data_IF_198024998507
#
_entry.id   IF_198024998507
#
_cell.length_a   1.000
_cell.length_b   1.000
_cell.length_c   1.000
_cell.angle_alpha   90.00
_cell.angle_beta   90.00
_cell.angle_gamma   90.00
#
_symmetry.space_group_name_H-M   'P 1'
#
loop_
_entity.id
_entity.type
_entity.pdbx_description
1 polymer ?
#
# COMPACT_ATOMS: atom_id res chain seq x y z
N UNK A 1 58.76 -58.71 -5.69
CA UNK A 1 58.59 -57.48 -6.58
C UNK A 1 57.32 -57.65 -7.32
N UNK A 2 57.22 -59.39 -7.50
CA UNK A 2 55.57 -58.43 -8.06
C UNK A 2 54.69 -58.56 -7.30
N UNK A 3 54.08 -58.77 -5.69
CA UNK A 3 53.49 -58.03 -5.51
C UNK A 3 53.14 -56.54 -5.03
N UNK A 4 54.50 -56.05 -4.77
CA UNK A 4 54.58 -54.46 -4.76
C UNK A 4 53.94 -54.12 -6.05
N UNK A 5 54.61 -54.42 -7.37
CA UNK A 5 53.84 -53.82 -8.62
C UNK A 5 52.25 -54.29 -8.63
N UNK A 6 51.70 -55.24 -8.08
CA UNK A 6 50.60 -55.14 -8.07
C UNK A 6 49.71 -54.31 -7.21
N UNK A 7 50.34 -53.99 -6.14
CA UNK A 7 49.56 -53.01 -5.03
C UNK A 7 50.04 -51.69 -5.44
N UNK A 8 51.03 -51.43 -6.42
CA UNK A 8 51.03 -50.07 -6.72
C UNK A 8 49.91 -49.78 -8.03
N UNK A 9 49.99 -50.85 -8.69
CA UNK A 9 48.95 -50.67 -9.57
C UNK A 9 48.15 -50.70 -9.07
N UNK A 10 46.90 -51.18 -8.33
CA UNK A 10 45.66 -50.99 -7.69
C UNK A 10 45.48 -49.89 -6.76
N UNK A 11 46.25 -49.25 -6.13
CA UNK A 11 46.53 -47.83 -5.99
C UNK A 11 46.42 -46.32 -6.43
N UNK A 12 47.25 -46.75 -7.69
CA UNK A 12 47.20 -45.88 -8.80
C UNK A 12 45.66 -46.14 -9.63
N UNK A 13 45.35 -48.00 -9.68
CA UNK A 13 44.11 -47.53 -10.31
C UNK A 13 42.88 -47.11 -9.45
N UNK A 14 43.00 -46.97 -8.25
CA UNK A 14 41.73 -46.58 -7.67
C UNK A 14 41.90 -45.07 -7.19
N UNK A 15 43.29 -44.45 -7.47
CA UNK A 15 43.26 -42.93 -7.18
C UNK A 15 42.77 -42.22 -8.53
N UNK A 16 42.73 -43.46 -10.04
CA UNK A 16 42.29 -42.28 -10.82
C UNK A 16 40.68 -42.62 -11.18
N UNK A 17 40.37 -43.81 -10.63
CA UNK A 17 39.23 -43.93 -10.59
C UNK A 17 38.23 -43.04 -9.92
N UNK A 18 39.42 -42.50 -8.80
CA UNK A 18 38.81 -41.59 -7.61
C UNK A 18 38.74 -39.98 -8.26
N UNK A 19 39.35 -39.75 -9.36
CA UNK A 19 39.74 -38.69 -9.98
C UNK A 19 38.72 -38.24 -11.12
N UNK A 20 37.92 -39.29 -11.43
CA UNK A 20 37.05 -39.15 -12.35
C UNK A 20 36.21 -38.59 -12.12
N UNK A 21 35.43 -38.01 -12.78
CA UNK A 21 33.11 -37.19 -12.47
C UNK A 21 32.29 -37.65 -12.13
N UNK A 22 31.59 -37.05 -11.77
CA UNK A 22 29.81 -38.10 -11.66
C UNK A 22 29.97 -39.09 -13.03
N UNK A 23 30.19 -38.10 -14.17
CA UNK A 23 30.00 -38.74 -15.59
C UNK A 23 30.53 -40.28 -15.57
N UNK A 24 31.83 -40.65 -15.81
CA UNK A 24 32.71 -41.28 -15.31
C UNK A 24 32.36 -42.87 -14.58
N UNK A 25 32.09 -42.68 -13.14
CA UNK A 25 32.25 -43.30 -12.63
C UNK A 25 30.35 -43.91 -12.67
N UNK A 26 29.94 -42.97 -13.04
CA UNK A 26 28.34 -43.35 -13.78
C UNK A 26 28.71 -44.44 -14.89
N UNK A 27 29.29 -44.31 -16.06
CA UNK A 27 29.72 -44.96 -17.06
C UNK A 27 30.37 -46.63 -16.91
N UNK A 28 30.52 -46.62 -16.17
CA UNK A 28 32.05 -47.68 -15.96
C UNK A 28 30.95 -48.84 -14.37
N UNK A 29 30.13 -48.16 -13.82
CA UNK A 29 29.21 -49.51 -13.03
C UNK A 29 28.09 -49.46 -13.94
N UNK A 30 27.81 -49.02 -15.22
CA UNK A 30 27.00 -49.29 -16.27
C UNK A 30 27.76 -50.63 -17.21
N UNK A 31 28.45 -51.09 -16.70
CA UNK A 31 29.35 -52.15 -17.66
C UNK A 31 29.27 -53.04 -17.16
N UNK A 32 28.92 -53.66 -15.98
CA UNK A 32 28.53 -54.95 -15.39
C UNK A 32 26.78 -55.29 -15.86
N UNK A 33 26.38 -56.35 -16.36
CA UNK A 33 25.05 -56.93 -16.67
C UNK A 33 24.46 -56.87 -15.51
N UNK A 34 22.80 -57.16 -15.89
CA UNK A 34 21.87 -56.81 -14.71
C UNK A 34 21.35 -55.25 -14.10
N UNK A 35 22.84 -54.51 -13.49
CA UNK A 35 22.45 -53.65 -12.58
C UNK A 35 22.25 -52.03 -13.77
N UNK A 36 23.15 -52.20 -14.98
CA UNK A 36 23.08 -51.45 -15.79
C UNK A 36 21.14 -51.32 -16.05
N UNK A 37 20.76 -52.38 -16.38
CA UNK A 37 19.36 -52.44 -16.61
C UNK A 37 18.46 -51.68 -15.85
N UNK A 38 18.94 -52.15 -14.66
CA UNK A 38 18.06 -51.91 -13.50
C UNK A 38 17.74 -50.36 -13.74
N UNK A 39 19.12 -49.85 -13.74
CA UNK A 39 19.57 -48.05 -13.58
C UNK A 39 18.71 -47.24 -15.00
N UNK A 40 19.02 -48.01 -15.89
CA UNK A 40 18.33 -47.36 -16.87
C UNK A 40 17.21 -47.22 -16.89
N UNK A 41 16.17 -48.53 -16.10
CA UNK A 41 14.78 -47.98 -16.04
C UNK A 41 14.07 -47.28 -15.00
N UNK A 42 15.04 -47.67 -13.97
CA UNK A 42 15.38 -46.13 -12.96
C UNK A 42 15.11 -44.71 -13.46
N UNK A 43 16.37 -44.73 -14.38
CA UNK A 43 16.28 -43.14 -14.79
C UNK A 43 15.05 -42.55 -16.19
N UNK A 44 14.84 -43.82 -17.07
CA UNK A 44 13.64 -43.77 -17.47
C UNK A 44 12.28 -43.20 -16.62
N UNK A 45 12.09 -43.70 -15.59
CA UNK A 45 10.71 -43.54 -14.55
C UNK A 45 11.13 -42.53 -14.22
N UNK A 46 12.31 -41.83 -13.46
CA UNK A 46 12.55 -40.86 -12.98
C UNK A 46 12.67 -39.07 -14.39
N UNK A 47 13.20 -39.85 -15.84
CA UNK A 47 12.92 -39.00 -16.37
C UNK A 47 11.00 -39.13 -16.57
N UNK A 48 10.04 -39.95 -16.40
CA UNK A 48 8.69 -39.83 -16.95
C UNK A 48 8.31 -38.83 -15.64
N UNK A 49 8.82 -39.02 -14.57
CA UNK A 49 7.90 -38.47 -13.31
C UNK A 49 8.75 -36.45 -14.01
N UNK A 50 9.77 -36.57 -14.43
CA UNK A 50 10.31 -35.23 -14.80
C UNK A 50 9.48 -34.21 -15.72
N UNK A 51 9.11 -35.51 -16.85
CA UNK A 51 8.28 -34.59 -17.51
C UNK A 51 6.68 -34.34 -17.35
N UNK A 52 6.36 -35.13 -16.18
CA UNK A 52 5.14 -35.10 -15.64
C UNK A 52 4.88 -33.77 -14.86
N UNK A 53 6.26 -33.78 -14.14
CA UNK A 53 6.14 -32.80 -13.27
C UNK A 53 6.32 -31.07 -13.90
N UNK A 54 7.41 -31.20 -15.15
CA UNK A 54 7.24 -30.20 -15.94
C UNK A 54 6.35 -29.65 -17.01
N UNK A 55 5.26 -30.67 -17.13
CA UNK A 55 4.18 -30.29 -17.61
C UNK A 55 3.13 -29.79 -16.44
N UNK A 56 2.88 -30.23 -15.41
CA UNK A 56 2.34 -29.68 -14.35
C UNK A 56 2.52 -28.40 -13.80
N UNK A 57 4.18 -28.00 -13.91
CA UNK A 57 5.11 -26.58 -13.85
C UNK A 57 4.25 -25.86 -15.28
N UNK A 58 4.68 -26.21 -15.94
CA UNK A 58 4.32 -25.41 -17.10
C UNK A 58 2.82 -25.01 -16.78
N UNK A 59 1.76 -26.05 -16.90
CA UNK A 59 0.28 -25.71 -17.05
C UNK A 59 -0.11 -24.99 -15.38
N UNK A 60 0.87 -25.16 -14.33
CA UNK A 60 0.54 -24.13 -12.84
C UNK A 60 1.09 -22.58 -13.37
N UNK A 61 1.95 -22.58 -14.31
CA UNK A 61 2.48 -21.36 -14.40
C UNK A 61 1.74 -20.50 -15.32
N UNK A 62 0.94 -21.39 -16.79
CA UNK A 62 0.16 -20.97 -17.23
C UNK A 62 -0.85 -20.52 -16.46
N UNK A 63 -1.94 -21.26 -15.40
CA UNK A 63 -2.72 -21.09 -14.78
C UNK A 63 -2.47 -19.60 -13.52
N UNK A 64 -1.27 -19.43 -13.16
CA UNK A 64 -1.01 -17.99 -12.45
C UNK A 64 -0.94 -17.19 -12.97
N UNK A 65 -0.71 -17.22 -14.54
CA UNK A 65 -0.28 -16.09 -15.07
C UNK A 65 -1.86 -15.57 -15.99
N UNK A 66 -2.86 -16.57 -16.13
CA UNK A 66 -3.91 -16.21 -16.55
C UNK A 66 -4.80 -15.86 -15.15
N UNK A 67 -5.16 -16.37 -14.16
CA UNK A 67 -5.61 -16.19 -13.06
C UNK A 67 -6.33 -14.87 -12.89
N UNK A 68 -5.36 -13.55 -13.11
CA UNK A 68 -5.50 -12.56 -12.95
C UNK A 68 -6.22 -11.53 -14.02
N UNK A 69 -5.89 -12.05 -15.16
CA UNK A 69 -6.90 -11.91 -16.20
C UNK A 69 -8.27 -12.27 -16.19
N UNK A 70 -8.97 -12.96 -15.13
CA UNK A 70 -10.15 -13.45 -15.24
C UNK A 70 -11.08 -12.19 -14.51
N UNK A 71 -12.55 -12.50 -15.41
CA UNK A 71 -13.38 -11.22 -14.48
C UNK A 71 -13.51 -11.49 -12.99
N UNK A 72 -13.48 -12.44 -13.17
CA UNK A 72 -13.83 -13.08 -11.09
C UNK A 72 -12.64 -12.70 -10.37
N UNK A 73 -11.47 -12.68 -10.72
CA UNK A 73 -10.33 -11.70 -10.06
C UNK A 73 -10.31 -10.89 -9.99
N UNK A 74 -10.87 -9.71 -10.77
CA UNK A 74 -11.46 -8.63 -11.13
C UNK A 74 -12.79 -8.28 -9.74
N UNK A 75 -13.67 -8.99 -9.77
CA UNK A 75 -14.92 -8.91 -9.10
C UNK A 75 -14.84 -9.04 -7.35
N UNK A 76 -13.32 -10.38 -7.07
CA UNK A 76 -12.98 -10.66 -5.76
C UNK A 76 -12.12 -9.69 -5.41
N UNK A 77 -11.29 -8.98 -5.58
CA UNK A 77 -10.23 -8.22 -5.77
C UNK A 77 -11.42 -6.87 -5.02
N UNK A 78 -12.02 -6.35 -6.16
CA UNK A 78 -13.58 -5.48 -5.98
C UNK A 78 -13.99 -5.53 -4.68
N UNK A 79 -14.49 -6.97 -4.15
CA UNK A 79 -15.06 -7.33 -2.85
C UNK A 79 -14.52 -6.96 -1.96
N UNK A 80 -13.16 -7.36 -2.02
CA UNK A 80 -11.86 -7.15 -0.95
C UNK A 80 -11.68 -6.44 -0.63
N UNK A 81 -11.57 -5.28 -1.34
CA UNK A 81 -11.23 -3.93 -1.60
C UNK A 81 -12.17 -2.83 -0.71
N UNK A 82 -13.31 -3.21 -1.49
CA UNK A 82 -14.26 -2.57 -0.75
C UNK A 82 -14.95 -3.15 1.11
N UNK A 83 -14.79 -4.30 0.92
CA UNK A 83 -14.80 -4.69 2.61
C UNK A 83 -13.45 -4.12 3.36
N UNK A 84 -12.11 -3.83 2.90
CA UNK A 84 -11.21 -3.84 3.52
C UNK A 84 -11.27 -2.25 4.18
N UNK A 85 -12.01 -1.11 2.83
CA UNK A 85 -12.17 -0.19 2.62
C UNK A 85 -13.47 0.33 3.94
N UNK A 86 -14.09 -0.49 4.41
CA UNK A 86 -15.45 -0.45 4.95
C UNK A 86 -16.49 0.43 3.88
N UNK A 87 -16.41 -0.16 2.38
CA UNK A 87 -16.97 0.40 1.39
C UNK A 87 -18.44 0.13 1.36
N UNK A 88 -19.60 1.01 1.42
CA UNK A 88 -21.18 0.12 1.32
C UNK A 88 -20.95 -0.07 -0.41
N UNK A 89 -20.12 0.61 -1.56
CA UNK A 89 -20.06 0.31 -2.81
C UNK A 89 -18.66 0.58 -3.30
N UNK A 90 -17.88 -0.20 -3.79
CA UNK A 90 -16.75 -0.19 -4.71
C UNK A 90 -16.49 -0.46 -5.76
N UNK A 91 -16.56 0.22 -6.72
CA UNK A 91 -15.60 0.20 -8.06
C UNK A 91 -14.14 0.19 -8.55
N UNK A 92 -13.82 -0.84 -9.39
CA UNK A 92 -12.17 -0.56 -9.52
C UNK A 92 -12.55 -0.45 -11.49
N UNK A 93 -12.27 -0.04 -11.91
CA UNK A 93 -11.56 0.34 -13.38
C UNK A 93 -10.40 0.01 -13.62
N UNK A 94 -10.16 -1.33 -14.79
CA UNK A 94 -9.21 -1.65 -15.56
C UNK A 94 -7.83 -2.11 -14.47
N UNK A 95 -8.31 -3.24 -14.49
CA UNK A 95 -6.94 -3.93 -13.82
C UNK A 95 -6.50 -4.51 -14.60
N UNK A 96 -4.80 -4.32 -14.22
CA UNK A 96 -3.99 -5.10 -15.34
C UNK A 96 -2.66 -5.34 -14.48
N UNK A 97 -2.01 -6.55 -14.80
CA UNK A 97 -0.86 -7.27 -14.15
C UNK A 97 0.85 -7.05 -15.33
N UNK A 98 1.18 -7.15 -15.25
CA UNK A 98 2.31 -6.82 -16.52
C UNK A 98 4.01 -6.75 -15.47
N UNK A 99 4.76 -7.72 -15.96
CA UNK A 99 6.23 -7.42 -15.76
C UNK A 99 6.18 -7.35 -14.22
N UNK A 100 5.27 -8.60 -13.62
CA UNK A 100 5.66 -8.47 -11.49
C UNK A 100 4.85 -7.02 -11.04
N UNK A 101 4.24 -5.91 -12.06
CA UNK A 101 3.11 -5.17 -11.13
C UNK A 101 1.85 -4.88 -11.83
N UNK A 102 1.36 -4.83 -10.47
CA UNK A 102 -0.37 -4.46 -10.17
C UNK A 102 -0.43 -2.79 -10.46
N UNK A 103 -0.90 -3.02 -11.57
CA UNK A 103 -1.67 -1.89 -11.95
C UNK A 103 -2.95 -1.31 -12.36
N UNK A 104 -3.65 -0.23 -11.31
CA UNK A 104 -4.77 -0.33 -11.41
C UNK A 104 -5.32 1.14 -12.19
N UNK A 105 -6.00 1.72 -12.64
CA UNK A 105 -6.60 3.55 -13.33
C UNK A 105 -7.68 3.95 -12.53
N UNK A 106 -8.20 2.83 -11.85
CA UNK A 106 -9.18 3.63 -10.97
C UNK A 106 -9.79 2.91 -9.84
N UNK A 107 -9.94 3.57 -8.58
CA UNK A 107 -10.98 2.92 -7.58
C UNK A 107 -11.35 3.66 -7.26
N UNK A 108 -13.14 3.51 -6.58
CA UNK A 108 -13.78 4.67 -6.32
C UNK A 108 -14.76 4.06 -5.35
N UNK A 109 -14.97 4.26 -3.87
CA UNK A 109 -15.95 4.00 -2.91
C UNK A 109 -16.71 4.80 -2.04
N UNK A 110 -17.63 4.62 -2.04
CA UNK A 110 -18.52 5.14 -1.03
C UNK A 110 -18.57 4.71 -0.15
N UNK A 111 -18.51 4.65 1.32
CA UNK A 111 -18.47 4.39 2.80
C UNK A 111 -19.44 4.12 3.47
N UNK A 112 -19.79 3.27 3.76
CA UNK A 112 -20.55 2.38 4.81
C UNK A 112 -20.73 3.33 6.30
N UNK A 113 -21.61 3.05 6.95
CA UNK A 113 -21.86 3.89 7.87
C UNK A 113 -20.50 3.65 9.29
N UNK A 114 -19.70 2.67 8.75
CA UNK A 114 -18.63 2.23 9.86
C UNK A 114 -16.94 3.07 8.95
N UNK A 115 -17.43 3.10 7.71
CA UNK A 115 -16.05 3.70 7.31
C UNK A 115 -15.95 5.18 7.59
N UNK A 116 -14.82 5.39 7.88
CA UNK A 116 -13.93 7.02 8.23
C UNK A 116 -14.03 7.75 7.18
N UNK A 117 -14.47 7.83 5.93
CA UNK A 117 -14.84 8.51 4.53
C UNK A 117 -16.32 8.62 3.98
N UNK A 118 -16.83 9.39 3.44
CA UNK A 118 -17.98 9.53 2.99
C UNK A 118 -17.56 8.89 1.51
N UNK A 119 -16.43 9.69 0.44
CA UNK A 119 -16.38 9.30 -0.50
C UNK A 119 -14.80 9.06 -0.91
N UNK A 120 -14.67 8.08 -1.53
CA UNK A 120 -12.93 7.94 -1.47
C UNK A 120 -12.85 7.38 -3.45
N UNK A 121 -11.63 8.73 -3.69
CA UNK A 121 -11.40 7.98 -5.19
C UNK A 121 -9.97 7.90 -5.28
N UNK A 122 -9.06 7.02 -5.81
CA UNK A 122 -8.01 6.97 -6.41
C UNK A 122 -7.35 6.75 -7.43
N UNK A 123 -7.01 7.21 -8.52
CA UNK A 123 -6.18 6.99 -9.78
C UNK A 123 -5.03 6.71 -10.05
N UNK A 124 -4.70 5.82 -10.72
CA UNK A 124 -3.42 5.16 -11.42
C UNK A 124 -2.35 4.77 -9.71
N UNK A 125 -3.06 3.50 -9.61
CA UNK A 125 -2.66 2.89 -8.57
C UNK A 125 -1.53 2.13 -9.08
N UNK A 126 0.06 1.94 -8.66
CA UNK A 126 0.73 1.41 -9.07
C UNK A 126 1.73 0.20 -7.46
N UNK A 127 1.90 -0.87 -7.51
CA UNK A 127 2.52 -1.50 -6.68
C UNK A 127 3.58 -2.73 -7.01
N UNK A 128 4.16 -3.66 -6.15
CA UNK A 128 4.56 -4.76 -7.21
C UNK A 128 3.81 -5.67 -6.43
N UNK A 129 3.71 -6.52 -7.20
CA UNK A 129 2.68 -7.63 -7.60
C UNK A 129 3.46 -9.19 -8.39
N UNK A 130 4.27 -10.44 -7.85
CA UNK A 130 4.24 -11.28 -7.57
C UNK A 130 3.92 -12.11 -8.27
N UNK A 131 3.74 -13.62 -8.78
CA UNK A 131 3.24 -14.09 -9.24
C UNK A 131 2.05 -14.94 -8.19
N UNK A 132 2.63 -15.29 -6.73
CA UNK A 132 2.17 -16.26 -6.01
C UNK A 132 1.21 -15.32 -4.91
N UNK A 133 1.16 -14.24 -5.10
CA UNK A 133 0.68 -12.75 -4.25
C UNK A 133 -0.59 -12.80 -4.06
N UNK A 134 -1.12 -12.99 -3.49
CA UNK A 134 -2.38 -13.52 -3.01
C UNK A 134 -2.62 -14.84 -3.67
N UNK A 135 -2.33 -15.60 -3.66
CA UNK A 135 -2.72 -16.97 -3.51
C UNK A 135 -2.06 -17.38 -2.08
N UNK A 136 -0.93 -17.87 -1.98
CA UNK A 136 -0.12 -18.24 -0.53
C UNK A 136 0.45 -16.84 0.48
N UNK A 137 0.26 -16.71 1.90
CA UNK A 137 1.05 -15.92 2.29
C UNK A 137 0.57 -14.87 2.05
N UNK A 138 1.67 -13.59 2.95
CA UNK A 138 0.93 -12.23 2.80
C UNK A 138 1.63 -11.62 1.83
N UNK A 139 1.09 -10.69 1.07
CA UNK A 139 1.19 -9.94 -0.17
C UNK A 139 1.84 -8.80 0.66
N UNK A 140 3.45 -8.65 -0.07
CA UNK A 140 4.23 -7.44 0.20
C UNK A 140 4.57 -6.67 -0.62
N UNK A 141 3.72 -5.48 -0.79
CA UNK A 141 4.02 -4.61 -2.55
C UNK A 141 4.51 -3.53 -2.49
N UNK A 142 5.20 -3.48 -1.05
CA UNK A 142 6.57 -2.42 -1.41
C UNK A 142 5.79 -0.74 -1.10
N UNK A 143 5.94 0.15 -1.81
CA UNK A 143 5.58 1.52 -1.85
C UNK A 143 4.06 1.04 -2.77
N UNK A 144 3.31 1.67 -2.25
CA UNK A 144 2.01 1.88 -3.28
C UNK A 144 2.32 3.13 -4.07
N UNK A 145 1.96 3.16 -5.30
CA UNK A 145 2.53 4.76 -5.60
C UNK A 145 0.80 5.09 -5.95
N UNK A 146 0.03 6.24 -6.18
CA UNK A 146 -1.37 6.85 -6.72
C UNK A 146 -0.69 8.03 -7.37
N UNK A 147 -1.38 8.40 -8.07
CA UNK A 147 -1.08 9.72 -8.87
C UNK A 147 -1.91 10.51 -8.47
N UNK A 148 -3.52 10.47 -7.78
CA UNK A 148 -4.31 11.45 -7.47
C UNK A 148 -4.86 10.52 -6.90
N UNK A 149 -5.16 11.20 -5.25
CA UNK A 149 -6.33 10.87 -4.50
C UNK A 149 -7.12 12.17 -3.93
N UNK A 150 -8.71 11.75 -4.15
CA UNK A 150 -9.67 12.36 -3.90
C UNK A 150 -10.50 12.01 -2.33
N UNK A 151 -10.43 12.26 -1.48
CA UNK A 151 -11.37 11.73 -0.39
C UNK A 151 -12.20 12.58 0.49
N UNK A 152 -13.17 12.42 0.92
CA UNK A 152 -13.98 13.45 1.81
C UNK A 152 -14.13 12.31 3.51
N UNK A 153 -13.82 12.74 4.20
CA UNK A 153 -13.74 12.32 5.21
C UNK A 153 -14.70 13.09 6.02
N UNK A 154 -15.65 11.57 6.88
CA UNK A 154 -16.33 12.00 8.03
C UNK A 154 -15.89 12.94 8.99
N UNK A 155 -16.76 13.89 9.21
CA UNK A 155 -16.36 14.55 10.98
C UNK A 155 -17.39 14.46 11.72
N UNK A 156 -17.32 14.20 12.91
CA UNK A 156 -17.78 13.56 14.43
C UNK A 156 -18.55 12.51 14.03
N UNK A 157 -19.50 12.40 15.19
CA UNK A 157 -19.86 11.31 15.49
C UNK A 157 -20.96 11.26 16.48
N UNK A 158 -22.28 10.76 16.24
CA UNK A 158 -23.43 11.32 17.17
C UNK A 158 -23.27 10.25 18.65
N UNK A 159 -22.28 9.50 19.01
CA UNK A 159 -22.12 8.51 19.97
C UNK A 159 -20.44 8.28 19.58
N UNK A 160 -19.89 7.87 21.19
CA UNK A 160 -18.98 7.66 21.16
C UNK A 160 -18.53 6.38 20.76
N UNK A 161 -19.30 4.77 20.12
CA UNK A 161 -18.57 4.09 19.72
C UNK A 161 -18.84 3.84 18.31
N UNK A 162 -19.49 4.40 18.00
CA UNK A 162 -19.51 5.43 16.45
C UNK A 162 -18.61 5.81 16.16
N UNK A 163 -18.29 6.78 16.87
CA UNK A 163 -16.26 7.33 16.33
C UNK A 163 -15.56 6.55 16.46
N UNK A 164 -15.76 5.46 17.48
CA UNK A 164 -14.46 4.23 17.86
C UNK A 164 -14.01 3.15 16.66
N UNK A 165 -15.81 2.57 16.38
CA UNK A 165 -15.73 2.11 15.19
C UNK A 165 -15.05 2.79 13.85
N UNK A 166 -15.21 3.81 13.33
CA UNK A 166 -15.11 4.28 12.31
C UNK A 166 -13.36 4.86 12.63
N UNK A 167 -12.82 4.82 14.00
CA UNK A 167 -11.11 5.29 13.96
C UNK A 167 -10.86 3.43 13.92
N UNK A 168 -11.07 2.46 14.70
CA UNK A 168 -10.90 1.54 14.22
C UNK A 168 -10.94 0.88 12.68
N UNK A 169 -11.61 1.41 11.82
CA UNK A 169 -11.95 1.06 10.75
C UNK A 169 -10.51 1.85 9.43
N UNK A 170 -10.29 2.71 9.88
CA UNK A 170 -9.06 3.30 9.38
C UNK A 170 -7.59 3.17 9.99
N UNK A 171 -7.67 2.01 11.26
CA UNK A 171 -6.43 1.49 12.18
C UNK A 171 -6.28 0.14 11.47
N UNK A 172 -7.25 -0.28 11.06
CA UNK A 172 -7.60 -1.92 11.23
C UNK A 172 -6.24 -2.36 9.99
N UNK A 173 -5.66 -3.25 10.56
CA UNK A 173 -4.73 -4.33 10.09
C UNK A 173 -5.25 -5.25 9.07
N UNK A 174 -4.20 -5.83 7.76
CA UNK A 174 -4.65 -6.54 7.00
C UNK A 174 -3.89 -7.77 7.12
N UNK A 175 -4.52 -8.75 7.22
CA UNK A 175 -3.41 -10.30 7.58
C UNK A 175 -2.84 -10.76 6.52
N UNK A 176 -3.45 -10.37 4.88
CA UNK A 176 -2.90 -10.75 3.89
C UNK A 176 -2.32 -9.99 3.06
N UNK A 177 -2.36 -8.39 3.16
CA UNK A 177 -1.27 -7.61 2.48
C UNK A 177 -0.65 -6.56 3.76
N UNK A 178 0.51 -6.65 3.61
CA UNK A 178 1.57 -5.59 4.45
C UNK A 178 1.89 -4.90 3.58
N UNK A 179 1.27 -3.14 3.80
CA UNK A 179 1.37 -2.05 3.23
C UNK A 179 3.08 -1.27 4.16
N UNK A 180 4.22 -0.89 3.19
CA UNK A 180 4.81 -0.16 4.43
C UNK A 180 4.54 1.18 4.23
N UNK A 181 4.55 1.21 3.12
CA UNK A 181 4.19 2.57 2.76
C UNK A 181 3.12 3.31 1.57
N UNK A 182 2.88 4.72 1.17
CA UNK A 182 1.69 5.10 -0.06
C UNK A 182 2.52 6.61 -0.07
N UNK A 183 2.53 7.14 -1.51
CA UNK A 183 3.08 7.74 -2.39
C UNK A 183 1.80 8.11 -3.03
N UNK A 184 1.43 9.59 -2.50
CA UNK A 184 0.39 9.95 -3.88
C UNK A 184 1.10 11.34 -4.28
N UNK A 185 0.52 11.54 -5.78
CA UNK A 185 1.31 12.33 -6.21
C UNK A 185 0.33 13.82 -5.88
N UNK A 186 -0.69 13.59 -5.97
CA UNK A 186 -1.67 14.71 -5.54
C UNK A 186 -2.77 14.47 -4.49
N UNK A 187 -3.08 14.18 -3.67
CA UNK A 187 -3.68 14.21 -3.20
C UNK A 187 -4.62 15.66 -2.31
N UNK A 188 -6.10 15.47 -2.55
CA UNK A 188 -7.44 16.00 -1.79
C UNK A 188 -7.97 15.46 -0.85
N UNK A 189 -7.85 16.03 0.55
CA UNK A 189 -8.76 15.32 1.55
C UNK A 189 -9.68 16.52 2.11
N UNK A 190 -10.87 16.19 2.04
CA UNK A 190 -11.85 17.54 2.55
C UNK A 190 -12.43 16.59 3.77
N UNK A 191 -12.71 17.55 4.61
CA UNK A 191 -13.62 17.49 6.18
C UNK A 191 -14.45 18.39 6.14
N UNK A 192 -15.17 18.11 7.24
CA UNK A 192 -16.48 19.18 7.97
C UNK A 192 -17.25 19.03 7.07
N UNK A 193 -18.72 19.29 8.04
CA UNK A 193 -19.85 19.20 7.44
C UNK A 193 -20.43 20.26 6.73
N UNK A 194 -21.44 20.06 5.46
CA UNK A 194 -21.72 20.56 4.62
C UNK A 194 -23.48 20.93 5.08
N UNK A 195 -23.66 22.09 5.05
CA UNK A 195 -25.01 22.78 5.18
C UNK A 195 -25.82 23.04 6.96
N UNK A 196 -25.56 24.36 6.50
CA UNK A 196 -26.80 24.60 8.05
C UNK A 196 -27.37 25.52 6.92
N UNK A 197 -28.73 25.45 7.62
CA UNK A 197 -29.77 26.50 7.50
C UNK A 197 -29.86 27.41 7.89
N UNK A 198 -29.58 28.64 7.65
CA UNK A 198 -29.65 29.93 8.22
C UNK A 198 -31.53 30.47 7.73
N UNK A 199 -32.27 30.29 9.13
CA UNK A 199 -33.48 30.38 8.36
C UNK A 199 -34.10 32.09 8.14
N UNK A 200 -32.99 32.96 8.62
CA UNK A 200 -32.84 34.28 8.15
C UNK A 200 -32.04 34.79 6.50
N UNK A 201 -31.76 34.02 6.39
CA UNK A 201 -31.30 34.20 4.89
C UNK A 201 -31.63 33.87 3.85
N UNK A 202 -32.50 34.84 3.42
CA UNK A 202 -32.97 34.10 1.83
C UNK A 202 -32.69 33.83 0.87
N UNK A 203 -31.24 33.53 0.93
CA UNK A 203 -30.56 33.18 -0.20
C UNK A 203 -29.52 32.42 0.12
N UNK A 204 -29.66 31.17 1.26
CA UNK A 204 -29.04 30.79 1.85
C UNK A 204 -28.04 29.49 1.93
N UNK A 205 -26.66 30.14 1.20
CA UNK A 205 -25.82 29.26 1.35
C UNK A 205 -24.33 29.62 2.16
N UNK A 206 -24.20 30.02 3.58
CA UNK A 206 -23.39 30.13 4.32
C UNK A 206 -22.35 28.66 4.29
N UNK A 207 -21.11 28.77 3.66
CA UNK A 207 -19.93 27.64 3.53
C UNK A 207 -19.66 27.51 4.72
N UNK A 208 -20.06 26.49 5.27
CA UNK A 208 -19.80 25.86 6.56
C UNK A 208 -17.74 25.36 6.91
N UNK A 209 -17.44 25.49 7.82
CA UNK A 209 -16.50 25.16 8.44
C UNK A 209 -15.73 23.86 7.53
N UNK A 210 -15.27 24.31 6.32
CA UNK A 210 -14.70 22.70 5.68
C UNK A 210 -13.15 23.34 5.95
N UNK A 211 -12.85 21.93 6.63
CA UNK A 211 -11.20 21.98 6.37
C UNK A 211 -10.86 20.91 4.98
N UNK A 212 -9.51 21.61 4.50
CA UNK A 212 -9.43 20.90 3.16
C UNK A 212 -7.68 20.78 2.88
N UNK A 213 -6.81 19.68 2.76
CA UNK A 213 -6.07 19.79 2.00
C UNK A 213 -6.09 19.71 0.51
N UNK A 214 -4.91 20.40 -0.17
CA UNK A 214 -5.40 20.37 -1.98
C UNK A 214 -4.30 20.48 -2.79
N UNK A 215 -4.60 19.42 -3.43
CA UNK A 215 -3.46 19.41 -4.41
C UNK A 215 -1.91 19.05 -3.98
N UNK A 216 -1.84 18.67 -3.32
CA UNK A 216 -0.34 18.25 -2.10
C UNK A 216 0.03 16.85 -2.37
N UNK A 217 0.93 16.92 -1.81
CA UNK A 217 2.02 15.49 -2.15
C UNK A 217 1.73 15.00 -0.76
N UNK A 218 1.16 13.60 -0.69
CA UNK A 218 1.06 13.12 0.67
C UNK A 218 1.89 11.43 0.63
N UNK A 219 2.54 11.18 1.63
CA UNK A 219 3.17 10.02 1.79
C UNK A 219 2.58 9.73 3.05
N UNK A 220 2.16 8.38 3.31
CA UNK A 220 2.00 7.65 4.43
C UNK A 220 2.62 6.49 4.51
N UNK A 221 3.49 5.90 5.88
CA UNK A 221 4.11 5.33 6.47
C UNK A 221 2.99 5.17 7.63
N UNK A 222 3.12 3.12 8.01
CA UNK A 222 2.59 2.38 8.84
C UNK A 222 4.17 2.53 9.69
N UNK A 223 3.61 3.06 10.91
CA UNK A 223 4.21 2.84 12.31
C UNK A 223 3.77 1.47 13.13
N UNK A 224 3.80 0.96 14.52
CA UNK A 224 3.44 -0.03 15.22
C UNK A 224 1.78 0.32 15.77
N UNK A 225 1.70 1.30 15.87
CA UNK A 225 0.59 1.83 16.15
C UNK A 225 -0.22 2.78 15.26
N UNK A 226 0.00 3.00 13.99
CA UNK A 226 -0.95 4.01 13.52
C UNK A 226 0.21 4.18 12.14
N UNK A 227 -0.32 5.81 11.51
CA UNK A 227 0.27 5.88 10.40
C UNK A 227 0.55 7.59 10.06
N UNK A 228 2.06 7.51 9.73
CA UNK A 228 2.36 8.96 10.03
C UNK A 228 2.10 9.69 8.17
N UNK A 229 1.69 10.49 7.94
CA UNK A 229 1.50 11.44 7.27
C UNK A 229 2.23 12.39 7.07
N UNK A 230 2.61 12.71 5.60
CA UNK A 230 3.48 14.02 5.30
C UNK A 230 2.64 14.80 3.89
N UNK A 231 2.44 15.50 4.51
CA UNK A 231 1.99 16.43 3.17
C UNK A 231 3.67 17.60 3.10
N UNK A 232 3.31 17.89 1.43
CA UNK A 232 4.24 18.66 0.93
C UNK A 232 3.38 19.21 -0.37
N UNK A 233 3.80 20.99 -0.38
CA UNK A 233 3.33 21.49 -1.53
C UNK A 233 1.79 21.58 -1.61
N UNK A 234 0.81 21.93 -2.41
CA UNK A 234 -0.66 22.56 -2.51
C UNK A 234 -1.01 23.23 -0.62
N UNK A 235 -2.14 23.20 -0.75
CA UNK A 235 -2.62 24.19 0.35
C UNK A 235 -3.58 23.58 1.19
N UNK A 236 -3.56 24.33 2.67
CA UNK A 236 -4.32 23.80 3.72
C UNK A 236 -5.29 24.91 3.80
N UNK A 237 -6.81 24.59 4.25
CA UNK A 237 -7.51 25.45 4.40
C UNK A 237 -8.27 24.81 5.97
N UNK A 238 -8.37 25.73 6.86
CA UNK A 238 -9.51 25.08 8.11
C UNK A 238 -10.35 26.74 8.75
N UNK A 239 -11.08 26.97 8.59
CA UNK A 239 -12.18 27.61 8.94
C UNK A 239 -11.89 29.09 8.32
N UNK A 240 -11.26 29.82 9.44
CA UNK A 240 -10.15 31.56 8.84
C UNK A 240 -9.01 31.42 8.62
N UNK A 241 -8.30 29.98 8.78
CA UNK A 241 -7.09 29.71 7.81
C UNK A 241 -7.32 29.07 6.23
N UNK A 242 -7.09 30.50 5.38
CA UNK A 242 -7.61 29.79 4.06
C UNK A 242 -6.49 29.78 3.40
N UNK A 243 -6.31 28.68 2.36
CA UNK A 243 -5.19 28.85 1.07
C UNK A 243 -3.53 28.75 1.53
N UNK A 244 -3.33 28.21 2.77
CA UNK A 244 -2.21 28.33 3.62
C UNK A 244 -0.95 27.26 2.83
N UNK A 245 -0.28 27.75 1.79
CA UNK A 245 0.85 26.80 1.25
C UNK A 245 1.45 26.22 1.75
N UNK A 246 1.21 24.87 1.98
CA UNK A 246 2.21 23.73 2.73
C UNK A 246 3.53 23.40 2.57
N UNK A 247 4.74 24.33 3.00
CA UNK A 247 5.94 23.83 3.47
C UNK A 247 5.72 21.97 4.10
N UNK A 248 5.65 21.79 4.96
CA UNK A 248 5.32 20.75 5.26
C UNK A 248 4.44 20.76 6.63
N UNK A 249 3.57 19.14 6.76
CA UNK A 249 2.89 18.89 7.30
C UNK A 249 2.68 17.73 7.63
N UNK A 250 3.47 17.45 8.66
CA UNK A 250 3.63 15.70 9.33
C UNK A 250 2.33 15.33 10.76
N UNK A 251 1.81 14.47 10.19
CA UNK A 251 0.92 14.61 11.38
C UNK A 251 0.89 12.95 11.50
N UNK A 252 0.78 12.04 12.99
CA UNK A 252 0.69 10.91 13.30
C UNK A 252 -0.88 10.62 13.41
N UNK A 253 -1.25 9.48 12.77
CA UNK A 253 -2.68 9.26 13.25
C UNK A 253 -2.46 7.75 14.09
N UNK A 254 -3.47 7.70 15.43
CA UNK A 254 -2.94 6.41 15.83
C UNK A 254 -4.67 6.56 16.61
N UNK A 255 -4.82 5.45 17.67
CA UNK A 255 -6.05 5.00 18.59
C UNK A 255 -6.19 6.29 19.36
N UNK A 256 -5.39 7.38 20.04
CA UNK A 256 -5.22 8.13 20.80
C UNK A 256 -5.70 9.93 20.30
N UNK A 257 -5.86 9.30 18.70
CA UNK A 257 -6.50 10.70 17.82
C UNK A 257 -5.21 11.33 16.99
N UNK A 258 -5.23 12.34 16.28
CA UNK A 258 -4.21 12.98 14.98
C UNK A 258 -3.21 13.77 16.25
N UNK A 259 -2.28 13.75 16.08
CA UNK A 259 -0.76 14.50 16.48
C UNK A 259 0.03 15.35 14.88
N UNK A 260 0.22 16.65 15.41
CA UNK A 260 0.90 17.18 14.69
C UNK A 260 2.46 17.09 15.03
N UNK A 261 3.23 16.47 14.45
CA UNK A 261 4.39 16.65 14.68
C UNK A 261 5.10 17.40 14.28
N UNK A 262 5.14 18.46 12.80
CA UNK A 262 5.34 19.68 12.58
C UNK A 262 3.98 20.06 11.52
N UNK A 263 3.97 21.34 11.49
CA UNK A 263 2.92 22.10 10.52
C UNK A 263 3.89 23.52 10.24
N UNK A 264 4.20 23.25 8.77
CA UNK A 264 4.93 24.78 8.41
C UNK A 264 4.36 25.54 7.14
N UNK A 265 3.65 26.42 7.22
CA UNK A 265 2.72 27.09 5.92
C UNK A 265 3.05 28.11 6.10
N UNK A 266 2.78 28.82 4.54
CA UNK A 266 3.12 30.23 4.58
C UNK A 266 2.14 30.65 3.75
N UNK A 267 1.47 31.84 4.22
CA UNK A 267 0.44 32.88 3.74
C UNK A 267 0.91 33.64 2.70
N UNK A 268 0.07 33.34 1.47
CA UNK A 268 0.51 34.35 -0.01
C UNK A 268 -0.90 34.63 -0.48
N UNK A 269 -0.84 35.80 -1.13
CA UNK A 269 -1.49 36.12 -2.35
C UNK A 269 -1.85 35.31 -3.80
N UNK A 270 -3.12 34.88 -4.11
CA UNK A 270 -3.61 34.24 -5.27
C UNK A 270 -2.33 34.98 -6.28
N UNK A 271 -1.53 34.14 -6.75
CA UNK A 271 -0.66 34.51 -8.04
C UNK A 271 0.52 35.35 -7.61
N UNK A 272 1.11 35.45 -6.72
CA UNK A 272 1.80 35.93 -6.18
C UNK A 272 2.97 35.18 -5.09
N UNK A 273 4.42 35.22 -5.79
CA UNK A 273 5.72 35.08 -5.13
C UNK A 273 5.90 35.24 -3.73
N UNK A 274 5.14 36.51 -3.56
CA UNK A 274 5.85 37.38 -2.49
C UNK A 274 5.31 36.27 -1.47
N UNK A 275 6.12 35.86 -0.20
CA UNK A 275 5.84 35.51 1.42
C UNK A 275 4.94 36.90 1.84
N UNK A 276 3.74 36.68 2.29
CA UNK A 276 2.93 37.57 3.36
C UNK A 276 3.09 36.91 4.56
N UNK A 277 3.01 35.75 5.28
CA UNK A 277 4.00 35.74 6.76
C UNK A 277 3.33 33.71 6.57
N UNK A 278 4.09 33.48 8.13
CA UNK A 278 4.17 32.17 8.26
C UNK A 278 3.02 31.56 9.31
N UNK A 279 2.56 30.70 9.23
CA UNK A 279 1.77 29.80 10.21
C UNK A 279 2.46 28.40 10.67
N UNK A 280 2.82 28.43 11.87
CA UNK A 280 3.29 26.73 12.58
C UNK A 280 2.35 26.10 13.65
N UNK A 281 2.15 25.19 12.81
CA UNK A 281 1.59 24.14 14.21
C UNK A 281 3.01 23.43 15.14
N UNK A 282 2.43 23.98 16.07
CA UNK A 282 3.39 23.11 17.34
C UNK A 282 3.00 22.41 18.61
N UNK A 283 3.41 20.73 18.32
CA UNK A 283 2.55 20.38 19.29
C UNK A 283 0.88 19.92 19.41
N UNK A 284 0.42 20.56 18.32
CA UNK A 284 -1.24 20.58 18.08
C UNK A 284 -1.47 19.18 18.10
N UNK A 285 -2.46 18.70 19.08
CA UNK A 285 -2.96 17.19 19.00
C UNK A 285 -4.70 17.67 19.01
N UNK A 286 -5.38 16.25 18.73
CA UNK A 286 -6.62 16.33 18.33
C UNK A 286 -6.96 14.77 19.47
N UNK A 287 -7.29 14.90 19.78
CA UNK A 287 -8.17 13.77 20.84
C UNK A 287 -9.18 13.07 20.03
N UNK A 288 -9.29 11.75 20.04
CA UNK A 288 -10.09 10.79 19.29
C UNK A 288 -11.76 10.69 20.72
N UNK A 289 -12.58 10.43 20.05
CA UNK A 289 -13.94 10.74 20.76
C UNK A 289 -15.03 11.33 20.03
N UNK A 290 -16.39 11.64 20.44
CA UNK A 290 -17.32 12.36 20.57
C UNK A 290 -17.52 13.74 20.36
N UNK A 291 -16.13 13.84 21.39
CA UNK A 291 -15.57 15.45 21.81
C UNK A 291 -14.39 15.23 21.67
N UNK A 292 -13.96 15.64 20.57
CA UNK A 292 -12.01 15.36 20.09
C UNK A 292 -11.44 16.75 21.29
N UNK A 293 -10.86 16.46 22.25
CA UNK A 293 -9.87 17.76 22.84
C UNK A 293 -8.91 18.31 21.79
N UNK A 294 -8.64 19.92 21.33
CA UNK A 294 -7.82 19.68 20.51
C UNK A 294 -7.21 20.96 21.72
N UNK A 295 -5.86 20.71 21.55
CA UNK A 295 -4.56 21.49 21.93
C UNK A 295 -3.38 21.55 21.15
N UNK A 296 -2.58 22.22 21.85
CA UNK A 296 -1.74 22.20 21.25
C UNK A 296 -1.42 24.55 21.11
N UNK A 297 -0.34 24.79 19.97
CA UNK A 297 -0.07 26.28 19.64
C UNK A 297 0.02 27.01 18.19
N UNK A 298 -1.15 27.41 17.73
CA UNK A 298 -0.79 27.78 16.38
C UNK A 298 0.19 29.60 16.59
N UNK A 299 1.34 29.46 16.01
CA UNK A 299 2.06 30.38 15.56
C UNK A 299 1.93 31.28 14.80
N UNK A 300 1.41 32.43 14.41
CA UNK A 300 1.60 33.57 13.30
C UNK A 300 2.68 34.19 13.34
N UNK A 301 3.11 34.33 12.59
CA UNK A 301 4.25 35.66 11.88
C UNK A 301 4.36 36.23 10.57
N UNK A 302 3.76 37.65 11.06
CA UNK A 302 3.33 38.63 9.83
C UNK A 302 2.49 38.40 9.19
N UNK A 303 1.24 37.86 9.47
CA UNK A 303 0.68 36.98 8.97
C UNK A 303 -0.90 38.48 8.51
N UNK A 304 -0.89 39.37 7.60
CA UNK A 304 -1.84 39.95 7.78
C UNK A 304 -3.45 38.99 7.77
N UNK A 305 -3.91 39.74 9.15
CA UNK A 305 -5.47 38.73 9.59
C UNK A 305 -6.38 39.10 8.27
N UNK A 306 -6.22 40.33 7.77
CA UNK A 306 -7.29 40.94 6.90
C UNK A 306 -7.63 40.26 5.62
N UNK A 307 -6.17 39.31 5.13
CA UNK A 307 -6.27 38.43 4.34
C UNK A 307 -6.79 36.68 4.19
N UNK A 308 -6.64 36.49 5.81
CA UNK A 308 -7.18 35.02 6.44
C UNK A 308 -8.42 35.45 6.49
N UNK A 309 -8.80 36.33 7.39
CA UNK A 309 -10.36 36.24 7.80
C UNK A 309 -11.36 36.65 6.59
N UNK A 310 -12.19 36.27 6.68
CA UNK A 310 -13.37 36.53 5.50
C UNK A 310 -14.24 37.78 5.90
#
# INVERSE_FOLDING_TARGET
MESEQLQSFNERLSQWISSQGFWFQLRFSMAGGNASSALYHLMRIGFRVFLFLLIGAIGGFYYLVKRVERPEFSKNLTGSIGKQLSAAECRIESFRRMQGEFNLRRIACAGSPDAFYSTFEAANISCRMGLLDGLTGVWKPGPILVKRLDMELRTGSDDADSAARRAESFLKEFPKFDMSSLEVSDATIRWGFSKVFDPRIRAGLVEPAKGEIKNSRMTVQRSEDGYRLQFKGGTFSQNWLEKLEIVELTAFIGPKGIQIEKGEFIARTEGSKSTLGTVSFIGVKVGGGDRPAVSGMVRLSKVPLELLLP
#
